data_IF_686097655697
#
_entry.id   IF_686097655697
#
_cell.length_a   1.000
_cell.length_b   1.000
_cell.length_c   1.000
_cell.angle_alpha   90.00
_cell.angle_beta   90.00
_cell.angle_gamma   90.00
#
_symmetry.space_group_name_H-M   'P 1'
#
loop_
_entity.id
_entity.type
_entity.pdbx_description
1 polymer ?
#
# COMPACT_ATOMS: atom_id res chain seq x y z
N UNK A 1 -50.75 68.92 22.23
CA UNK A 1 -50.88 67.84 22.24
C UNK A 1 -49.99 67.31 23.07
N UNK A 2 -50.02 65.99 23.71
CA UNK A 2 -49.14 65.90 25.36
C UNK A 2 -48.13 64.58 24.09
N UNK A 3 -46.77 64.70 24.56
CA UNK A 3 -45.80 64.36 24.15
C UNK A 3 -45.39 62.80 23.64
N UNK A 4 -44.87 62.06 23.00
CA UNK A 4 -43.49 61.27 23.48
C UNK A 4 -42.19 61.49 22.85
N UNK A 5 -41.15 61.52 23.41
CA UNK A 5 -40.03 61.34 22.59
C UNK A 5 -39.50 60.07 22.52
N UNK A 6 -39.35 59.20 21.42
CA UNK A 6 -38.91 57.96 21.53
C UNK A 6 -37.25 58.00 20.89
N UNK A 7 -36.51 57.62 22.17
CA UNK A 7 -35.29 57.46 21.57
C UNK A 7 -35.21 55.98 21.41
N UNK A 8 -34.51 55.60 20.12
CA UNK A 8 -34.61 54.06 19.55
C UNK A 8 -32.90 54.12 19.52
N UNK A 9 -32.06 52.97 19.70
CA UNK A 9 -30.46 52.92 20.01
C UNK A 9 -30.20 52.58 18.18
N UNK A 10 -29.29 53.16 17.58
CA UNK A 10 -28.43 52.54 16.50
C UNK A 10 -27.72 51.00 17.31
N UNK A 11 -28.30 49.93 17.20
CA UNK A 11 -27.59 48.42 16.94
C UNK A 11 -26.56 48.26 15.82
N UNK A 12 -25.71 48.47 15.77
CA UNK A 12 -24.34 48.04 15.10
C UNK A 12 -24.90 46.52 14.76
N UNK A 13 -24.85 46.12 13.33
CA UNK A 13 -24.68 44.86 12.74
C UNK A 13 -23.22 44.23 13.35
N UNK A 14 -23.50 43.70 14.23
CA UNK A 14 -21.87 42.86 14.49
C UNK A 14 -21.84 41.92 13.24
N UNK A 15 -20.79 41.44 12.76
CA UNK A 15 -19.95 40.17 11.91
C UNK A 15 -19.94 39.28 13.02
N UNK A 16 -21.08 38.82 12.92
CA UNK A 16 -20.89 37.16 13.30
C UNK A 16 -19.99 36.55 12.90
N UNK A 17 -18.91 36.61 13.53
CA UNK A 17 -17.33 35.51 12.78
C UNK A 17 -18.47 34.63 13.27
N UNK A 18 -18.35 33.65 12.58
CA UNK A 18 -19.06 32.33 12.36
C UNK A 18 -17.66 31.73 13.25
N UNK A 19 -17.66 31.21 14.55
CA UNK A 19 -15.97 30.07 15.01
C UNK A 19 -16.55 28.78 13.98
N UNK A 20 -15.18 28.79 13.54
CA UNK A 20 -15.06 27.27 12.34
C UNK A 20 -15.86 25.85 13.88
N UNK A 21 -16.66 25.60 13.56
CA UNK A 21 -16.74 24.27 14.18
C UNK A 21 -15.99 23.68 14.88
N UNK A 22 -15.72 23.11 15.74
CA UNK A 22 -14.69 21.82 16.05
C UNK A 22 -14.79 20.52 15.28
N UNK A 23 -13.54 20.19 14.73
CA UNK A 23 -13.56 19.17 14.08
C UNK A 23 -14.17 18.13 14.74
N UNK A 24 -15.24 17.29 14.15
CA UNK A 24 -16.39 16.34 14.92
C UNK A 24 -15.27 15.36 14.76
N UNK A 25 -15.45 14.52 15.76
CA UNK A 25 -14.62 14.22 16.93
C UNK A 25 -14.01 12.90 16.24
N UNK A 26 -13.23 12.74 15.33
CA UNK A 26 -12.73 11.34 14.80
C UNK A 26 -12.36 10.43 16.04
N UNK A 27 -13.30 10.16 16.85
CA UNK A 27 -12.35 9.00 17.44
C UNK A 27 -11.70 7.90 17.11
N UNK A 28 -10.73 7.96 17.07
CA UNK A 28 -9.60 6.86 16.09
C UNK A 28 -9.96 5.37 16.43
N UNK A 29 -10.42 4.64 15.57
CA UNK A 29 -11.11 3.06 15.71
C UNK A 29 -9.95 2.77 15.62
N UNK A 30 -9.65 2.46 16.97
CA UNK A 30 -8.76 1.09 17.19
C UNK A 30 -9.25 -0.25 17.01
N UNK A 31 -8.52 -0.93 16.39
CA UNK A 31 -9.32 -2.19 16.01
C UNK A 31 -7.77 -3.41 16.80
N UNK A 32 -8.12 -4.05 17.70
CA UNK A 32 -7.20 -4.63 18.43
C UNK A 32 -7.63 -5.87 17.39
N UNK A 33 -6.21 -6.27 16.76
CA UNK A 33 -6.04 -7.60 15.71
C UNK A 33 -5.38 -8.83 16.76
N UNK A 34 -5.46 -10.60 16.52
CA UNK A 34 -5.04 -11.30 17.73
C UNK A 34 -3.50 -10.92 16.74
N UNK A 35 -2.36 -11.60 18.23
CA UNK A 35 -1.08 -11.03 18.45
C UNK A 35 -0.29 -12.00 16.96
N UNK A 36 -0.06 -11.48 16.41
CA UNK A 36 0.96 -11.39 14.85
C UNK A 36 2.24 -10.87 15.27
N UNK A 37 3.39 -11.98 15.08
CA UNK A 37 4.58 -11.05 14.45
C UNK A 37 4.56 -10.63 13.39
N UNK A 38 4.96 -9.32 13.45
CA UNK A 38 5.20 -8.79 12.33
C UNK A 38 6.87 -7.76 12.51
N UNK A 39 7.44 -7.81 11.49
CA UNK A 39 9.02 -7.39 11.29
C UNK A 39 9.15 -6.31 9.95
N UNK A 40 9.83 -5.66 10.32
CA UNK A 40 10.34 -4.70 8.99
C UNK A 40 11.27 -5.38 8.70
N UNK A 41 11.79 -5.02 7.34
CA UNK A 41 13.15 -5.44 6.69
C UNK A 41 13.33 -4.42 5.60
N UNK A 42 14.64 -4.49 5.05
CA UNK A 42 15.14 -3.58 4.15
C UNK A 42 15.29 -5.06 2.73
N UNK A 43 15.18 -4.66 1.45
CA UNK A 43 15.74 -5.38 0.85
C UNK A 43 16.52 -4.73 -0.43
N UNK A 44 17.38 -5.43 -0.24
CA UNK A 44 18.73 -4.79 -1.67
C UNK A 44 19.07 -5.63 -2.91
N UNK A 45 18.74 -4.72 -3.66
CA UNK A 45 19.91 -5.40 -5.13
C UNK A 45 20.57 -4.66 -5.70
N UNK A 46 21.66 -5.04 -6.54
CA UNK A 46 22.50 -4.47 -7.01
C UNK A 46 22.30 -4.97 -8.66
N UNK A 47 22.43 -4.24 -8.97
CA UNK A 47 21.82 -4.58 -10.88
C UNK A 47 23.47 -4.00 -11.82
N UNK A 48 23.55 -4.31 -12.86
CA UNK A 48 24.56 -3.26 -13.73
C UNK A 48 23.74 -1.71 -14.60
N UNK A 49 24.99 -1.00 -14.69
CA UNK A 49 24.50 0.42 -15.03
C UNK A 49 23.69 0.06 -16.59
N UNK A 50 22.37 0.44 -16.89
CA UNK A 50 21.54 0.45 -18.05
C UNK A 50 20.76 -0.78 -18.23
N UNK A 51 20.76 -2.06 -16.62
CA UNK A 51 19.48 -2.31 -16.77
C UNK A 51 19.28 -2.10 -15.29
N UNK A 52 18.04 -1.72 -15.09
CA UNK A 52 17.23 -1.58 -13.77
C UNK A 52 15.86 -2.61 -13.74
N UNK A 53 15.73 -3.17 -14.67
CA UNK A 53 14.26 -3.93 -14.56
C UNK A 53 15.24 -5.13 -13.96
N UNK A 54 16.41 -6.04 -13.74
CA UNK A 54 16.62 -6.84 -13.27
C UNK A 54 16.55 -6.54 -11.58
N UNK A 55 17.65 -5.68 -11.12
CA UNK A 55 17.57 -5.01 -9.94
C UNK A 55 16.57 -5.16 -9.35
N UNK A 56 14.80 -4.57 -9.81
CA UNK A 56 13.15 -4.00 -9.77
C UNK A 56 13.29 -5.80 -9.52
N UNK A 57 12.93 -6.41 -9.86
CA UNK A 57 12.45 -7.79 -10.23
C UNK A 57 13.05 -8.78 -9.06
N UNK A 58 14.48 -8.38 -9.10
CA UNK A 58 15.12 -8.92 -8.07
C UNK A 58 14.57 -8.53 -6.17
N UNK A 59 14.20 -7.04 -6.01
CA UNK A 59 13.58 -6.29 -4.72
C UNK A 59 12.58 -7.21 -4.56
N UNK A 60 11.56 -7.10 -5.73
CA UNK A 60 10.47 -7.20 -5.28
C UNK A 60 10.28 -9.02 -5.16
N UNK A 61 11.01 -9.97 -6.17
CA UNK A 61 10.72 -11.56 -5.55
C UNK A 61 11.42 -11.63 -4.11
N UNK A 62 12.60 -10.80 -3.77
CA UNK A 62 13.30 -11.21 -2.53
C UNK A 62 12.24 -10.93 -1.42
N UNK A 63 11.46 -9.66 -1.83
CA UNK A 63 10.95 -9.32 -0.70
C UNK A 63 9.26 -10.70 -0.44
N UNK A 64 8.59 -10.63 -1.26
CA UNK A 64 7.75 -11.61 -1.50
C UNK A 64 8.01 -13.39 -0.91
N UNK A 65 9.06 -13.66 -1.24
CA UNK A 65 9.88 -14.72 -1.02
C UNK A 65 9.99 -15.14 0.56
N UNK A 66 10.59 -14.04 0.78
CA UNK A 66 11.08 -14.33 2.86
C UNK A 66 10.23 -14.07 3.36
N UNK A 67 8.99 -13.25 2.86
CA UNK A 67 7.67 -13.80 3.69
C UNK A 67 7.32 -15.12 3.07
N UNK A 68 6.80 -15.96 2.05
CA UNK A 68 6.31 -16.92 1.96
C UNK A 68 7.32 -17.81 2.58
N UNK A 69 8.73 -18.10 2.92
CA UNK A 69 9.32 -19.38 3.71
C UNK A 69 9.33 -18.90 5.10
N UNK A 70 8.64 -18.07 5.43
CA UNK A 70 8.17 -17.94 7.37
C UNK A 70 6.51 -18.51 7.38
N UNK A 71 5.75 -18.72 5.98
CA UNK A 71 4.70 -18.73 6.39
C UNK A 71 3.40 -17.69 6.36
N UNK A 72 4.48 -16.32 5.97
CA UNK A 72 3.77 -15.31 6.28
C UNK A 72 3.37 -14.83 4.97
N UNK A 73 3.02 -13.07 5.26
CA UNK A 73 2.35 -12.85 3.83
C UNK A 73 3.30 -10.78 3.26
N UNK A 74 3.39 -10.35 2.84
CA UNK A 74 3.84 -8.91 2.50
C UNK A 74 2.60 -8.13 3.36
N UNK A 75 2.66 -7.60 4.37
CA UNK A 75 1.64 -6.35 4.67
C UNK A 75 1.32 -4.89 3.94
N UNK A 76 3.41 -4.91 3.43
CA UNK A 76 3.60 -3.47 3.21
C UNK A 76 5.03 -3.60 2.17
N UNK A 77 5.10 -3.37 1.02
CA UNK A 77 5.72 -2.92 0.08
C UNK A 77 6.30 -1.91 -0.29
N UNK A 78 7.53 -1.27 -0.01
CA UNK A 78 7.83 0.34 -0.65
C UNK A 78 8.73 0.33 -1.77
N UNK A 79 8.71 0.13 -3.02
CA UNK A 79 10.35 0.97 -3.43
C UNK A 79 10.86 1.77 -2.89
N UNK A 80 12.12 2.38 -3.63
CA UNK A 80 12.30 3.58 -3.43
C UNK A 80 12.55 4.24 -2.47
N UNK A 81 12.11 3.36 -0.80
CA UNK A 81 12.48 3.91 0.43
C UNK A 81 13.50 4.77 1.03
N UNK A 82 15.03 3.98 0.75
CA UNK A 82 15.99 4.65 0.40
C UNK A 82 16.30 5.14 -0.89
N UNK A 83 16.95 5.91 -0.88
CA UNK A 83 17.29 6.99 -2.21
C UNK A 83 18.13 5.55 -2.68
N UNK A 84 18.20 5.38 -4.44
CA UNK A 84 19.32 4.70 -4.91
C UNK A 84 20.66 5.28 -5.44
N UNK A 85 21.33 4.48 -5.25
CA UNK A 85 22.91 5.17 -5.31
C UNK A 85 23.54 4.18 -6.61
N UNK A 86 24.12 5.15 -7.55
CA UNK A 86 25.00 4.76 -8.78
C UNK A 86 26.17 4.13 -8.18
N UNK A 87 26.95 3.11 -8.13
CA UNK A 87 28.37 2.73 -7.96
C UNK A 87 28.95 2.92 -9.47
N UNK A 88 29.62 4.23 -9.45
CA UNK A 88 30.55 4.38 -10.84
C UNK A 88 31.56 3.89 -10.61
N UNK A 89 32.11 3.58 -10.00
CA UNK A 89 33.38 2.58 -10.27
C UNK A 89 33.23 1.38 -10.43
N UNK A 90 32.39 0.95 -10.15
CA UNK A 90 31.76 -0.93 -10.45
C UNK A 90 31.02 -1.14 -11.44
N UNK A 91 30.33 0.25 -12.36
CA UNK A 91 29.26 0.02 -13.45
C UNK A 91 28.15 -0.06 -12.46
N UNK A 92 27.50 0.11 -11.77
CA UNK A 92 26.50 -0.48 -10.65
C UNK A 92 25.33 0.32 -10.86
N UNK A 93 24.00 -0.37 -10.75
CA UNK A 93 22.87 0.19 -9.94
C UNK A 93 22.51 -0.45 -8.54
N UNK A 94 22.73 0.26 -7.33
CA UNK A 94 21.78 0.20 -6.05
C UNK A 94 20.39 0.31 -6.21
N UNK A 95 19.72 -1.02 -5.71
CA UNK A 95 17.84 -1.06 -5.33
C UNK A 95 17.74 -0.57 -4.35
N UNK A 96 16.72 -0.59 -3.68
CA UNK A 96 16.30 -0.46 -2.53
C UNK A 96 14.90 -0.64 -2.12
N UNK A 97 14.24 -1.45 -1.13
CA UNK A 97 13.17 -1.41 -0.91
C UNK A 97 13.15 -1.78 0.44
N UNK A 98 11.94 -1.33 1.53
CA UNK A 98 11.21 -2.06 2.35
C UNK A 98 10.59 -2.66 1.93
N UNK A 99 10.11 -3.74 3.24
CA UNK A 99 8.74 -4.70 3.08
C UNK A 99 8.57 -4.48 5.18
N UNK A 100 7.59 -4.83 5.40
CA UNK A 100 7.05 -5.75 6.27
C UNK A 100 6.26 -6.80 5.84
N UNK A 101 6.62 -7.74 6.88
CA UNK A 101 5.72 -9.35 7.24
C UNK A 101 4.74 -9.24 8.34
N UNK A 102 4.12 -9.75 7.68
CA UNK A 102 3.16 -10.75 8.89
C UNK A 102 3.07 -12.25 9.01
N UNK A 103 3.67 -12.46 10.00
CA UNK A 103 3.65 -13.70 10.71
C UNK A 103 2.39 -14.17 11.90
N UNK A 104 1.50 -14.50 11.56
CA UNK A 104 0.44 -14.90 12.57
C UNK A 104 0.92 -16.73 12.88
N UNK A 105 0.37 -16.93 14.69
CA UNK A 105 0.34 -18.09 15.25
C UNK A 105 -0.32 -19.34 14.53
N UNK A 106 -1.24 -18.36 13.59
CA UNK A 106 -1.60 -19.42 12.25
C UNK A 106 -1.67 -18.42 11.50
N UNK A 107 -1.16 -18.00 9.96
CA UNK A 107 -1.24 -17.16 8.94
C UNK A 107 -1.65 -18.47 8.46
N UNK A 108 -1.70 -19.74 7.61
CA UNK A 108 -2.02 -20.62 6.60
C UNK A 108 -1.63 -22.00 7.25
N UNK A 109 -1.46 -22.26 8.05
CA UNK A 109 -0.57 -23.59 9.26
C UNK A 109 -1.98 -24.66 8.50
N UNK A 110 -2.99 -24.89 8.52
CA UNK A 110 -4.04 -26.14 8.11
C UNK A 110 -4.36 -25.58 6.78
N UNK A 111 -3.74 -25.11 5.62
CA UNK A 111 -4.51 -24.62 4.44
C UNK A 111 -3.53 -24.56 3.06
N UNK A 112 -1.99 -24.69 3.81
CA UNK A 112 -1.19 -24.77 2.30
C UNK A 112 -1.65 -25.98 1.78
N UNK A 113 -2.97 -26.21 0.62
CA UNK A 113 -3.27 -27.22 0.00
C UNK A 113 -2.67 -26.43 -1.31
N UNK A 114 -1.98 -27.32 -2.05
CA UNK A 114 -1.42 -26.92 -3.46
C UNK A 114 -2.87 -26.78 -4.28
N UNK A 115 -4.19 -26.05 -4.09
CA UNK A 115 -4.96 -25.53 -4.86
C UNK A 115 -4.55 -24.96 -5.82
N UNK A 116 -5.49 -25.10 -7.04
CA UNK A 116 -5.46 -24.10 -8.22
C UNK A 116 -5.31 -22.70 -8.06
N UNK A 117 -4.48 -22.12 -8.68
CA UNK A 117 -4.03 -20.12 -7.95
C UNK A 117 -5.74 -19.91 -8.97
N UNK A 118 -6.14 -19.01 -7.82
CA UNK A 118 -7.55 -18.22 -8.02
C UNK A 118 -7.50 -16.78 -8.86
N UNK A 119 -8.29 -16.78 -9.49
CA UNK A 119 -8.44 -15.77 -10.67
C UNK A 119 -8.16 -14.73 -9.78
N UNK A 120 -7.43 -13.79 -9.67
CA UNK A 120 -7.14 -12.16 -9.44
C UNK A 120 -7.65 -11.22 -10.39
N UNK A 121 -8.79 -10.33 -9.96
CA UNK A 121 -8.65 -9.12 -10.83
C UNK A 121 -8.41 -8.07 -10.01
N UNK A 122 -7.85 -6.54 -10.87
CA UNK A 122 -8.36 -5.33 -11.08
C UNK A 122 -9.73 -4.81 -10.57
N UNK A 123 -10.01 -4.88 -9.33
CA UNK A 123 -11.40 -4.15 -9.36
C UNK A 123 -11.91 -2.52 -9.41
N UNK A 124 -10.66 -2.16 -8.83
CA UNK A 124 -10.40 -0.10 -9.16
C UNK A 124 -9.29 -0.01 -9.00
N UNK A 125 -9.37 1.29 -10.11
CA UNK A 125 -7.85 1.62 -10.59
C UNK A 125 -7.29 1.13 -10.90
N UNK A 126 -6.26 1.62 -11.66
CA UNK A 126 -5.20 1.15 -12.77
C UNK A 126 -3.50 1.14 -11.84
N UNK A 127 -3.24 1.76 -11.21
CA UNK A 127 -2.56 1.79 -10.21
C UNK A 127 -1.47 2.87 -10.61
N UNK A 128 -1.75 3.40 -12.28
CA UNK A 128 -0.85 4.30 -12.53
C UNK A 128 -1.73 5.66 -11.90
N UNK A 129 -0.52 6.25 -11.83
CA UNK A 129 -0.75 7.91 -10.63
C UNK A 129 -2.09 8.67 -11.54
N UNK A 130 -2.70 9.27 -11.20
CA UNK A 130 -2.71 9.96 -9.23
C UNK A 130 -3.73 8.77 -9.06
N UNK A 131 -4.65 7.52 -9.45
CA UNK A 131 -4.85 6.39 -8.75
C UNK A 131 -4.76 5.22 -8.71
N UNK A 132 -4.47 4.88 -7.08
CA UNK A 132 -4.09 3.62 -6.58
C UNK A 132 -5.04 2.40 -7.18
N UNK A 133 -4.18 1.77 -7.68
CA UNK A 133 -5.25 0.40 -7.64
C UNK A 133 -5.38 -0.91 -6.85
N UNK A 134 -6.70 -1.15 -6.99
CA UNK A 134 -7.12 -2.44 -6.10
C UNK A 134 -6.78 -3.98 -7.02
N UNK A 135 -5.97 -4.48 -6.44
CA UNK A 135 -6.51 -6.01 -6.87
C UNK A 135 -7.21 -6.57 -5.62
N UNK A 136 -7.98 -8.42 -6.41
CA UNK A 136 -8.46 -8.64 -5.33
C UNK A 136 -8.38 -10.62 -6.03
N UNK A 137 -8.42 -11.14 -4.73
CA UNK A 137 -8.52 -12.25 -4.93
C UNK A 137 -9.17 -13.10 -3.80
N UNK A 138 -10.66 -14.07 -4.31
CA UNK A 138 -11.17 -15.02 -2.89
C UNK A 138 -10.67 -16.48 -3.42
N UNK A 139 -11.03 -16.71 -2.42
CA UNK A 139 -10.02 -18.41 -1.88
C UNK A 139 -9.60 -19.03 -0.57
N UNK A 140 -8.61 -19.55 -1.31
CA UNK A 140 -7.58 -20.05 -0.18
C UNK A 140 -6.46 -18.97 0.13
N UNK A 141 -6.34 -18.02 1.40
CA UNK A 141 -5.61 -17.06 1.88
C UNK A 141 -3.83 -17.01 1.04
N UNK A 142 -3.51 -18.19 0.92
CA UNK A 142 -2.41 -18.08 0.90
C UNK A 142 -2.21 -18.02 -0.89
N UNK A 143 -2.73 -18.89 -1.89
CA UNK A 143 -3.03 -19.05 -3.13
C UNK A 143 -3.73 -17.40 -3.56
N UNK A 144 -4.51 -16.98 -2.95
CA UNK A 144 -5.31 -15.70 -3.05
C UNK A 144 -4.01 -14.35 -3.07
N UNK A 145 -3.26 -15.12 -2.06
CA UNK A 145 -2.25 -13.44 -1.65
C UNK A 145 -0.91 -13.90 -2.44
N UNK A 146 -0.46 -14.51 -3.58
CA UNK A 146 0.47 -15.52 -4.36
C UNK A 146 -0.86 -15.15 -5.66
N UNK A 147 -1.76 -15.04 -5.58
CA UNK A 147 -2.55 -14.62 -7.22
C UNK A 147 -2.54 -12.87 -7.42
N UNK A 148 -3.01 -12.73 -6.46
CA UNK A 148 -2.93 -10.81 -6.08
C UNK A 148 -1.06 -10.41 -6.54
N UNK A 149 -0.21 -10.78 -5.77
CA UNK A 149 0.81 -10.23 -5.89
C UNK A 149 1.70 -10.74 -6.90
N UNK A 150 1.41 -11.48 -7.50
CA UNK A 150 1.15 -12.10 -9.24
C UNK A 150 0.93 -10.57 -10.46
N UNK A 151 -0.46 -10.63 -10.15
CA UNK A 151 -1.37 -9.51 -11.22
C UNK A 151 -0.65 -8.38 -10.86
N UNK A 152 -0.35 -7.78 -9.36
CA UNK A 152 0.02 -6.73 -9.09
C UNK A 152 1.27 -6.53 -9.87
N UNK A 153 2.19 -7.06 -9.56
CA UNK A 153 3.64 -7.44 -10.46
C UNK A 153 2.95 -6.94 -11.68
N UNK A 154 2.16 -7.78 -12.96
CA UNK A 154 2.33 -8.28 -13.78
C UNK A 154 1.69 -6.74 -14.64
N UNK A 155 0.48 -6.27 -13.63
CA UNK A 155 0.06 -4.94 -14.02
C UNK A 155 0.75 -3.86 -14.03
N UNK A 156 2.11 -3.56 -13.47
CA UNK A 156 2.98 -2.72 -13.44
C UNK A 156 3.88 -2.79 -14.67
N UNK A 157 4.59 -4.10 -14.59
CA UNK A 157 5.69 -4.90 -15.76
C UNK A 157 4.96 -4.88 -16.69
N UNK A 158 3.76 -5.00 -17.47
CA UNK A 158 2.59 -4.24 -18.18
C UNK A 158 3.00 -3.06 -19.22
N UNK A 159 2.95 -1.80 -18.13
CA UNK A 159 3.05 -0.98 -18.52
C UNK A 159 4.66 -0.27 -18.22
N UNK A 160 5.44 -1.37 -18.59
CA UNK A 160 6.94 -0.94 -18.32
C UNK A 160 7.13 -0.15 -17.15
N UNK A 161 6.51 -0.39 -16.00
CA UNK A 161 6.92 0.32 -14.55
C UNK A 161 6.97 -0.76 -13.75
N UNK A 162 7.65 -0.44 -12.47
CA UNK A 162 7.72 -1.06 -11.29
C UNK A 162 6.65 -0.82 -10.19
N UNK A 163 6.32 -1.94 -9.65
CA UNK A 163 5.50 -1.53 -8.48
C UNK A 163 6.12 -0.73 -7.39
N UNK A 164 5.73 0.40 -6.75
CA UNK A 164 6.25 1.57 -6.27
C UNK A 164 5.70 1.22 -5.11
N UNK A 165 4.28 0.74 -4.70
CA UNK A 165 3.81 0.17 -3.55
C UNK A 165 2.68 -0.74 -3.51
N UNK A 166 3.25 -1.50 -2.58
CA UNK A 166 1.76 -2.50 -2.47
C UNK A 166 1.46 -2.23 -0.63
N UNK A 167 0.26 -2.74 -0.57
CA UNK A 167 -0.08 -2.97 1.01
C UNK A 167 -1.12 -3.89 0.91
N UNK A 168 -0.98 -4.91 1.38
CA UNK A 168 -2.33 -6.06 1.54
C UNK A 168 -3.37 -6.44 2.68
N UNK A 169 -3.86 -6.45 2.36
CA UNK A 169 -5.45 -6.95 3.26
C UNK A 169 -6.37 -8.05 3.23
N UNK A 170 -5.75 -9.05 4.32
CA UNK A 170 -6.18 -10.43 4.11
C UNK A 170 -7.61 -10.39 4.99
N UNK A 171 -8.72 -10.54 4.65
CA UNK A 171 -10.17 -10.64 5.26
C UNK A 171 -10.31 -12.03 5.25
N UNK A 172 -10.48 -12.35 6.58
CA UNK A 172 -10.17 -14.09 6.88
C UNK A 172 -11.62 -14.11 8.36
N UNK A 173 -12.84 -13.21 8.21
CA UNK A 173 -13.88 -13.71 8.49
C UNK A 173 -14.57 -14.80 8.77
N UNK A 174 -15.58 -15.04 10.18
CA UNK A 174 -15.84 -16.67 10.39
C UNK A 174 -16.89 -16.74 9.02
N UNK A 175 -17.19 -17.73 8.80
CA UNK A 175 -18.26 -18.23 7.43
C UNK A 175 -18.28 -17.22 6.05
N UNK A 176 -17.13 -16.14 5.74
CA UNK A 176 -16.92 -15.83 4.60
C UNK A 176 -16.12 -16.64 3.73
N UNK A 177 -15.89 -16.44 2.48
CA UNK A 177 -15.11 -17.03 1.60
C UNK A 177 -13.67 -16.25 1.81
N UNK A 178 -12.37 -16.75 2.45
CA UNK A 178 -11.51 -15.51 2.28
C UNK A 178 -10.93 -14.57 1.33
N UNK A 179 -10.80 -13.26 1.57
CA UNK A 179 -10.37 -12.46 0.76
C UNK A 179 -9.16 -12.18 0.73
N UNK A 180 -8.37 -11.36 -0.29
CA UNK A 180 -7.36 -10.90 -0.18
C UNK A 180 -7.13 -9.51 -0.89
N UNK A 181 -7.35 -8.74 -0.43
CA UNK A 181 -6.79 -7.51 -1.51
C UNK A 181 -5.76 -6.67 -1.52
N UNK A 182 -5.05 -6.55 -2.45
CA UNK A 182 -3.83 -5.43 -2.16
C UNK A 182 -4.32 -4.28 -3.00
N UNK A 183 -3.98 -3.31 -2.18
CA UNK A 183 -3.61 -1.70 -2.86
C UNK A 183 -2.52 -1.56 -3.40
N UNK A 184 -2.52 -0.94 -4.26
CA UNK A 184 -0.42 -0.99 -5.35
C UNK A 184 -0.84 0.41 -6.02
N UNK A 185 0.42 0.61 -6.13
CA UNK A 185 0.94 1.74 -7.26
C UNK A 185 2.06 1.56 -8.15
N UNK A 186 2.13 1.97 -9.44
CA UNK A 186 2.84 1.79 -10.03
C UNK A 186 3.99 2.80 -10.38
N UNK A 187 5.10 3.18 -10.25
CA UNK A 187 6.04 4.41 -10.59
C UNK A 187 6.25 5.29 -11.79
N UNK A 188 6.18 6.21 -12.15
CA UNK A 188 6.95 6.64 -13.30
C UNK A 188 7.83 5.92 -14.11
N UNK A 189 7.57 5.22 -14.46
CA UNK A 189 8.87 4.34 -15.37
C UNK A 189 9.81 3.60 -14.74
N UNK A 190 10.40 2.78 -15.40
CA UNK A 190 11.56 1.90 -14.97
C UNK A 190 12.72 2.76 -14.60
N UNK A 191 12.84 3.98 -15.63
CA UNK A 191 14.31 4.84 -15.50
C UNK A 191 13.82 6.23 -15.48
N UNK A 192 12.15 6.29 -14.59
CA UNK A 192 12.70 7.59 -13.66
C UNK A 192 13.27 7.41 -12.66
N UNK A 193 14.78 8.27 -12.52
CA UNK A 193 15.24 8.67 -11.16
C UNK A 193 14.43 8.94 -10.37
N UNK A 194 14.49 8.82 -9.41
CA UNK A 194 13.89 9.67 -7.99
C UNK A 194 13.20 10.82 -8.57
N UNK A 195 11.84 10.47 -8.80
CA UNK A 195 10.98 11.42 -8.79
C UNK A 195 10.39 11.62 -7.31
N UNK A 196 11.23 13.03 -6.66
CA UNK A 196 10.49 12.97 -5.02
C UNK A 196 8.95 13.32 -5.25
N UNK A 197 8.23 12.62 -4.70
CA UNK A 197 6.84 13.16 -4.14
C UNK A 197 6.94 14.17 -2.77
#
# INVERSE_FOLDING_TARGET
MKGFIIVGLLATTGLAHASPASPTNHRLKVVEYASATSFEYDVRAKGVLGDVVAPYATVWTSAMDNCDVRGGYVTEYHDGFKRSYYDTREGGVRVNAYATCRVAEDPFADRIKEGPMPAAAIVTGDGLGPSTGLAQASGEPHAAYRAVRELVYKTCLDQARRVRFMSTHVDNRPNATPQVEARFACNSGLDAGNQRD
#
